data_IF_961287641607
#
_entry.id   IF_961287641607
#
_cell.length_a   1.000
_cell.length_b   1.000
_cell.length_c   1.000
_cell.angle_alpha   90.00
_cell.angle_beta   90.00
_cell.angle_gamma   90.00
#
_symmetry.space_group_name_H-M   'P 1'
#
loop_
_entity.id
_entity.type
_entity.pdbx_description
1 polymer ?
#
# COMPACT_ATOMS: atom_id res chain seq x y z
N UNK A 1 64.93 -15.57 -43.09
CA UNK A 1 64.63 -16.69 -42.57
C UNK A 1 63.58 -16.74 -42.07
N UNK A 2 62.40 -17.36 -42.74
CA UNK A 2 60.78 -18.32 -42.02
C UNK A 2 61.04 -18.65 -41.15
N UNK A 3 60.23 -18.84 -40.09
CA UNK A 3 58.84 -19.11 -39.81
C UNK A 3 57.92 -18.70 -39.18
N UNK A 4 56.41 -17.91 -38.94
CA UNK A 4 55.11 -19.01 -39.03
C UNK A 4 55.04 -19.15 -37.15
N UNK A 5 54.31 -18.95 -36.60
CA UNK A 5 52.90 -18.07 -36.34
C UNK A 5 51.94 -18.23 -35.03
N UNK A 6 51.38 -18.04 -34.29
CA UNK A 6 50.02 -18.20 -33.50
C UNK A 6 49.81 -16.72 -33.12
N UNK A 7 48.25 -16.75 -33.29
CA UNK A 7 47.47 -15.46 -33.09
C UNK A 7 46.64 -15.90 -31.91
N UNK A 8 46.60 -15.14 -31.16
CA UNK A 8 45.08 -15.24 -30.28
C UNK A 8 44.09 -14.04 -29.98
N UNK A 9 42.94 -13.84 -30.44
CA UNK A 9 42.25 -12.64 -30.75
C UNK A 9 41.92 -12.70 -29.45
N UNK A 10 41.84 -11.21 -28.38
CA UNK A 10 40.90 -11.02 -27.38
C UNK A 10 40.29 -9.47 -27.89
N UNK A 11 39.13 -9.89 -28.75
CA UNK A 11 38.48 -8.59 -28.84
C UNK A 11 37.25 -8.64 -27.62
N UNK A 12 36.71 -7.45 -27.31
CA UNK A 12 35.98 -6.82 -26.18
C UNK A 12 36.66 -6.98 -24.60
N UNK A 13 36.21 -5.87 -24.26
CA UNK A 13 35.96 -4.78 -24.33
C UNK A 13 36.20 -3.48 -23.70
N UNK A 14 35.90 -2.64 -24.13
CA UNK A 14 36.25 -1.24 -24.37
C UNK A 14 34.38 -1.47 -23.44
N UNK A 15 34.14 -0.70 -22.35
CA UNK A 15 32.85 -0.51 -21.99
C UNK A 15 33.67 0.44 -21.25
N UNK A 16 33.37 1.87 -21.37
CA UNK A 16 31.88 2.35 -21.98
C UNK A 16 30.91 2.09 -21.53
N UNK A 17 30.88 2.10 -20.44
CA UNK A 17 29.07 2.47 -19.68
C UNK A 17 29.08 3.87 -19.72
N UNK A 18 29.21 4.70 -20.85
CA UNK A 18 28.09 6.01 -21.06
C UNK A 18 26.68 5.41 -21.01
N UNK A 19 25.87 5.82 -20.23
CA UNK A 19 24.68 5.44 -20.03
C UNK A 19 24.06 4.57 -19.18
N UNK A 20 23.81 5.03 -18.24
CA UNK A 20 21.82 4.84 -17.98
C UNK A 20 21.84 5.74 -16.76
N UNK A 21 21.72 7.34 -17.21
CA UNK A 21 20.17 7.55 -17.35
C UNK A 21 19.02 6.86 -17.17
N UNK A 22 18.42 7.37 -15.95
CA UNK A 22 17.34 6.36 -15.08
C UNK A 22 18.11 5.59 -14.34
N UNK A 23 18.37 6.16 -12.58
CA UNK A 23 17.61 5.17 -11.55
C UNK A 23 16.37 5.19 -11.33
N UNK A 24 15.80 4.04 -11.88
CA UNK A 24 14.67 3.73 -12.34
C UNK A 24 13.00 4.25 -10.92
N UNK A 25 12.91 4.91 -11.37
CA UNK A 25 11.24 5.20 -10.76
C UNK A 25 10.31 3.86 -10.30
N UNK A 26 11.23 2.67 -10.41
CA UNK A 26 10.30 1.73 -10.44
C UNK A 26 10.89 0.00 -9.99
N UNK A 27 11.05 0.58 -8.39
CA UNK A 27 10.55 -0.02 -7.22
C UNK A 27 9.02 -0.22 -6.65
N UNK A 28 8.00 -0.27 -7.83
CA UNK A 28 6.84 -0.77 -8.00
C UNK A 28 6.29 -1.69 -7.08
N UNK A 29 5.82 -0.95 -5.72
CA UNK A 29 5.47 -1.92 -4.97
C UNK A 29 4.74 -2.80 -4.97
N UNK A 30 5.01 -3.93 -5.45
CA UNK A 30 4.15 -5.35 -6.23
C UNK A 30 3.95 -5.99 -5.16
N UNK A 31 2.66 -5.81 -4.12
CA UNK A 31 1.98 -7.13 -3.54
C UNK A 31 1.87 -7.50 -4.91
N UNK A 32 2.29 -8.39 -5.30
CA UNK A 32 2.12 -9.67 -6.05
C UNK A 32 0.69 -10.71 -5.78
N UNK A 33 -0.19 -10.14 -6.79
CA UNK A 33 -1.02 -10.55 -6.56
C UNK A 33 -1.36 -12.25 -6.88
N UNK A 34 -1.66 -13.07 -6.16
CA UNK A 34 -1.57 -14.50 -6.57
C UNK A 34 -3.74 -14.30 -6.02
N UNK A 35 -3.67 -14.31 -7.16
CA UNK A 35 -5.46 -13.82 -7.66
C UNK A 35 -6.28 -15.63 -7.34
N UNK A 36 -6.49 -16.53 -6.49
CA UNK A 36 -7.03 -17.38 -6.59
C UNK A 36 -8.06 -17.07 -7.70
N UNK A 37 -8.21 -17.67 -8.94
CA UNK A 37 -9.99 -17.79 -9.47
C UNK A 37 -10.83 -18.28 -8.57
N UNK A 38 -12.27 -17.56 -9.13
CA UNK A 38 -12.99 -17.55 -8.34
C UNK A 38 -14.12 -17.48 -7.20
N UNK A 39 -14.25 -15.69 -7.21
CA UNK A 39 -15.37 -15.31 -6.94
C UNK A 39 -15.53 -14.43 -7.56
N UNK A 40 -16.73 -13.42 -7.68
CA UNK A 40 -17.14 -12.53 -8.37
C UNK A 40 -16.48 -11.04 -7.63
N UNK A 41 -15.89 -11.28 -6.47
CA UNK A 41 -15.00 -10.29 -5.81
C UNK A 41 -13.35 -10.52 -6.33
N UNK A 42 -12.91 -9.13 -7.06
CA UNK A 42 -11.98 -9.26 -7.61
C UNK A 42 -11.01 -9.14 -6.43
N UNK A 43 -9.58 -9.84 -6.51
CA UNK A 43 -8.49 -9.28 -5.61
C UNK A 43 -8.92 -8.70 -3.98
N UNK A 44 -9.72 -9.81 -3.08
CA UNK A 44 -9.44 -8.85 -1.64
C UNK A 44 -7.76 -8.95 -1.64
N UNK A 45 -7.14 -8.22 -0.85
CA UNK A 45 -6.19 -7.73 -0.37
C UNK A 45 -6.27 -7.35 1.52
N UNK A 46 -5.60 -8.08 2.30
CA UNK A 46 -5.64 -7.68 3.35
C UNK A 46 -4.22 -7.02 4.13
N UNK A 47 -4.49 -6.20 4.83
CA UNK A 47 -3.22 -5.16 5.23
C UNK A 47 -3.52 -5.12 6.88
N UNK A 48 -2.46 -5.19 7.53
CA UNK A 48 -2.42 -5.47 9.36
C UNK A 48 -2.75 -4.13 9.98
N UNK A 49 -3.66 -3.82 10.86
CA UNK A 49 -3.54 -2.56 11.74
C UNK A 49 -2.86 -2.39 12.71
N UNK A 50 -2.05 -1.45 13.10
CA UNK A 50 -1.17 -1.21 14.20
C UNK A 50 -1.53 0.07 14.50
N UNK A 51 -1.25 -0.40 15.88
CA UNK A 51 -1.05 1.23 16.62
C UNK A 51 0.24 1.86 16.52
N UNK A 52 0.38 3.00 17.49
CA UNK A 52 1.46 3.64 17.58
C UNK A 52 2.93 3.11 18.18
N UNK A 53 2.16 2.11 18.99
CA UNK A 53 3.43 1.07 19.77
C UNK A 53 3.69 -0.20 19.04
N UNK A 54 3.59 -0.53 17.57
CA UNK A 54 3.60 -1.18 16.34
C UNK A 54 2.47 -2.63 16.84
N UNK A 55 1.69 -2.36 17.56
CA UNK A 55 0.82 -3.90 17.95
C UNK A 55 -0.28 -3.71 16.96
N UNK A 56 -0.20 -4.92 16.64
CA UNK A 56 -1.15 -5.75 15.48
C UNK A 56 -2.84 -5.13 16.55
N UNK A 57 -3.49 -4.42 15.90
CA UNK A 57 -4.74 -4.11 16.57
C UNK A 57 -6.12 -4.85 15.66
N UNK A 58 -5.95 -5.00 14.48
CA UNK A 58 -6.94 -5.70 13.48
C UNK A 58 -6.41 -5.85 11.91
N UNK A 59 -7.14 -5.66 11.35
CA UNK A 59 -6.89 -5.96 9.61
C UNK A 59 -7.96 -5.45 8.77
N UNK A 60 -7.68 -4.50 8.20
CA UNK A 60 -8.28 -3.91 6.42
C UNK A 60 -8.37 -4.54 5.26
N UNK A 61 -9.16 -5.21 5.19
CA UNK A 61 -9.49 -5.84 3.80
C UNK A 61 -10.27 -4.90 3.20
N UNK A 62 -9.65 -5.09 1.76
CA UNK A 62 -9.94 -4.48 0.57
C UNK A 62 -10.22 -5.08 -0.68
N UNK A 63 -11.56 -4.72 -1.27
CA UNK A 63 -12.15 -5.57 -2.72
C UNK A 63 -12.71 -4.90 -3.69
N UNK A 64 -12.90 -4.85 -4.74
CA UNK A 64 -13.32 -4.19 -5.32
C UNK A 64 -14.39 -5.07 -6.79
N UNK A 65 -16.13 -4.38 -6.74
CA UNK A 65 -16.35 -4.78 -7.80
C UNK A 65 -15.74 -3.85 -8.97
N UNK A 66 -17.16 -4.12 -10.05
CA UNK A 66 -17.43 -2.91 -11.34
C UNK A 66 -16.80 -1.53 -10.90
N UNK A 67 -17.85 -0.81 -10.14
CA UNK A 67 -18.04 0.16 -9.62
C UNK A 67 -17.88 1.17 -8.51
N UNK A 68 -16.97 0.17 -7.63
CA UNK A 68 -17.07 0.29 -6.27
C UNK A 68 -15.80 0.07 -5.18
N UNK A 69 -15.05 0.40 -4.14
CA UNK A 69 -14.34 -0.28 -3.80
C UNK A 69 -14.44 -0.50 -2.42
N UNK A 70 -14.77 -1.41 -1.63
CA UNK A 70 -14.87 -2.01 -0.34
C UNK A 70 -13.68 -1.71 0.78
N UNK A 71 -14.07 -1.46 1.81
CA UNK A 71 -12.50 -1.38 2.66
C UNK A 71 -13.57 -1.72 4.19
N UNK A 72 -12.99 -2.92 4.71
CA UNK A 72 -14.01 -3.87 5.56
C UNK A 72 -12.81 -3.87 6.62
N UNK A 73 -12.64 -2.76 7.93
CA UNK A 73 -11.84 -2.48 8.85
C UNK A 73 -12.55 -3.40 10.33
N UNK A 74 -12.08 -4.29 10.55
CA UNK A 74 -11.69 -5.34 11.42
C UNK A 74 -11.19 -5.13 12.72
N UNK A 75 -11.23 -4.88 14.05
CA UNK A 75 -10.64 -4.91 15.10
C UNK A 75 -10.32 -6.29 15.62
N UNK A 76 -9.66 -6.63 16.76
CA UNK A 76 -9.31 -7.57 17.69
C UNK A 76 -10.12 -7.58 19.07
N UNK A 77 -10.25 -8.32 19.45
CA UNK A 77 -11.39 -8.32 20.73
C UNK A 77 -10.95 -7.60 21.47
N UNK A 78 -11.95 -6.61 22.47
CA UNK A 78 -11.87 -5.61 22.99
C UNK A 78 -11.57 -3.77 22.35
N UNK A 79 -11.52 -3.95 21.30
CA UNK A 79 -11.09 -2.41 20.62
C UNK A 79 -12.13 -2.14 19.70
N UNK A 80 -12.93 -0.51 19.92
CA UNK A 80 -13.40 -0.83 18.55
C UNK A 80 -13.30 0.60 18.26
N UNK A 81 -13.62 1.04 17.18
CA UNK A 81 -12.97 2.29 15.95
C UNK A 81 -14.06 2.67 16.53
N UNK A 82 -13.80 4.29 16.62
CA UNK A 82 -14.49 5.56 16.92
C UNK A 82 -14.27 6.18 15.53
N UNK A 83 -13.14 6.84 14.76
CA UNK A 83 -13.25 7.33 13.70
C UNK A 83 -11.74 6.66 12.78
N UNK A 84 -12.51 6.62 11.13
CA UNK A 84 -11.54 6.28 9.99
C UNK A 84 -11.47 7.31 9.31
N UNK A 85 -9.79 7.51 9.18
CA UNK A 85 -9.73 8.19 7.78
C UNK A 85 -9.11 7.50 6.82
N UNK A 86 -9.69 7.96 5.41
CA UNK A 86 -8.82 7.42 4.23
C UNK A 86 -8.68 8.61 3.75
N UNK A 87 -6.77 8.41 2.70
CA UNK A 87 -6.54 9.15 2.03
C UNK A 87 -6.17 8.42 1.34
N UNK A 88 -6.39 8.80 -0.69
CA UNK A 88 -5.97 8.35 -1.58
C UNK A 88 -5.29 9.71 -2.35
N UNK A 89 -4.51 8.94 -3.01
CA UNK A 89 -3.61 9.83 -4.18
C UNK A 89 -2.28 9.07 -4.78
N UNK A 90 -1.86 10.09 -5.52
CA UNK A 90 -0.40 10.01 -5.90
C UNK A 90 0.92 9.39 -5.02
N UNK A 91 1.81 8.67 -5.03
CA UNK A 91 3.03 8.34 -3.92
C UNK A 91 3.52 9.79 -3.85
N UNK A 92 3.47 10.69 -4.48
CA UNK A 92 3.60 12.21 -4.15
C UNK A 92 2.46 13.00 -3.41
N UNK A 93 1.79 12.61 -3.32
CA UNK A 93 0.45 12.94 -2.33
C UNK A 93 0.24 11.91 -1.33
N UNK A 94 0.24 11.26 -1.09
CA UNK A 94 -0.37 10.49 0.25
C UNK A 94 0.07 10.64 1.19
N UNK A 95 -0.46 10.48 2.60
CA UNK A 95 0.16 10.93 3.66
C UNK A 95 1.31 9.62 3.92
N UNK A 96 2.93 9.74 4.25
CA UNK A 96 3.70 9.27 4.72
C UNK A 96 3.62 8.70 6.04
N UNK A 97 3.05 9.80 6.92
CA UNK A 97 2.99 9.67 8.14
C UNK A 97 1.91 10.52 8.79
N UNK A 98 1.45 9.74 9.90
CA UNK A 98 0.34 10.49 11.01
C UNK A 98 0.35 11.56 11.21
N UNK A 99 1.66 11.83 10.98
CA UNK A 99 2.32 13.29 11.33
C UNK A 99 2.46 14.34 10.37
N UNK A 100 2.23 14.28 9.46
CA UNK A 100 2.83 14.81 7.98
C UNK A 100 0.75 15.22 7.66
N UNK A 101 0.88 16.50 7.64
CA UNK A 101 0.01 17.35 8.14
C UNK A 101 -0.19 18.66 6.43
N UNK A 102 1.20 18.32 5.87
CA UNK A 102 1.34 18.93 4.52
C UNK A 102 0.98 18.60 3.34
N UNK A 103 0.69 17.08 3.16
CA UNK A 103 0.50 16.41 2.33
C UNK A 103 -1.12 16.18 2.12
N UNK A 104 -1.80 16.83 1.15
CA UNK A 104 -3.26 16.79 1.10
C UNK A 104 -3.25 15.44 0.12
N UNK A 105 -4.35 14.36 0.20
CA UNK A 105 -4.88 13.62 -0.64
C UNK A 105 -5.55 14.13 -1.82
N UNK A 106 -6.12 13.50 -2.53
CA UNK A 106 -6.69 13.50 -3.65
C UNK A 106 -8.25 13.30 -3.40
N UNK A 107 -8.40 12.52 -1.89
CA UNK A 107 -9.52 12.29 -1.99
C UNK A 107 -9.23 12.08 -0.18
N UNK A 108 -10.17 12.71 0.36
CA UNK A 108 -9.99 11.74 1.89
C UNK A 108 -11.34 11.29 2.96
N UNK A 109 -12.09 10.61 3.01
CA UNK A 109 -12.97 9.87 3.68
C UNK A 109 -12.87 9.76 4.86
N UNK A 110 -13.70 10.31 5.68
CA UNK A 110 -14.35 10.55 7.25
C UNK A 110 -15.65 9.63 7.70
N UNK A 111 -15.29 8.51 8.63
CA UNK A 111 -16.25 7.39 9.05
C UNK A 111 -16.15 7.71 10.37
N UNK A 112 -17.71 7.76 11.19
CA UNK A 112 -17.27 7.26 12.57
C UNK A 112 -18.68 6.30 12.85
N UNK A 113 -17.70 5.12 13.90
CA UNK A 113 -18.62 4.31 14.06
C UNK A 113 -18.36 4.14 15.63
N UNK A 114 -18.67 3.00 16.10
CA UNK A 114 -18.46 2.42 17.20
C UNK A 114 -18.86 1.06 17.12
N UNK A 115 -17.99 0.60 15.84
CA UNK A 115 -18.16 -1.46 15.92
C UNK A 115 -16.82 -1.88 15.63
N UNK A 116 -16.82 -3.28 16.30
CA UNK A 116 -15.12 -4.09 15.84
C UNK A 116 -15.38 -4.37 14.37
N UNK A 117 -16.40 -4.06 13.64
CA UNK A 117 -16.09 -4.20 12.16
C UNK A 117 -17.25 -3.08 11.42
N UNK A 118 -15.92 -2.29 10.20
CA UNK A 118 -16.99 -1.24 9.77
C UNK A 118 -16.86 -1.38 8.15
N UNK A 119 -17.51 -1.45 7.61
CA UNK A 119 -17.65 -1.39 6.11
C UNK A 119 -17.53 0.59 5.36
N UNK A 120 -16.88 0.43 4.51
CA UNK A 120 -17.00 1.87 3.85
C UNK A 120 -16.55 1.00 2.31
N UNK A 121 -17.60 2.10 1.80
CA UNK A 121 -18.04 1.72 0.32
C UNK A 121 -17.54 3.05 -0.73
N UNK A 122 -16.96 3.02 -1.29
CA UNK A 122 -16.24 4.32 -2.18
C UNK A 122 -16.31 4.29 -3.62
N UNK A 123 -16.84 5.26 -4.28
CA UNK A 123 -16.81 5.06 -5.57
C UNK A 123 -15.90 5.33 -6.50
N UNK A 124 -15.93 4.47 -7.02
CA UNK A 124 -14.55 4.46 -8.26
C UNK A 124 -14.47 5.75 -9.08
N UNK A 125 -15.28 6.31 -9.29
CA UNK A 125 -15.38 7.74 -10.48
C UNK A 125 -15.29 8.55 -9.18
N UNK A 126 -15.27 8.47 -7.93
CA UNK A 126 -14.24 9.69 -7.10
C UNK A 126 -13.15 9.42 -6.65
N UNK A 127 -12.59 8.39 -7.47
CA UNK A 127 -10.95 8.38 -7.06
C UNK A 127 -10.34 8.80 -8.49
N UNK A 128 -9.03 8.62 -7.84
CA UNK A 128 -7.83 9.48 -9.22
C UNK A 128 -6.75 8.22 -9.52
N UNK A 129 -6.88 7.48 -10.28
CA UNK A 129 -6.02 6.11 -10.25
C UNK A 129 -4.79 6.62 -11.11
N UNK A 130 -4.02 5.96 -11.48
CA UNK A 130 -3.02 6.73 -12.09
C UNK A 130 -3.25 5.64 -13.84
N UNK A 131 -2.35 5.90 -14.78
CA UNK A 131 -2.18 5.46 -16.13
C UNK A 131 -2.46 3.64 -15.97
N UNK A 132 -2.09 2.87 -14.90
CA UNK A 132 -1.97 1.45 -14.70
C UNK A 132 -3.42 0.86 -13.88
N UNK A 133 -4.48 1.84 -13.46
CA UNK A 133 -5.27 1.97 -12.48
C UNK A 133 -4.98 1.27 -10.87
N UNK A 134 -4.08 1.86 -10.86
CA UNK A 134 -3.30 1.83 -9.00
C UNK A 134 -3.25 3.26 -8.24
N UNK A 135 -3.79 3.47 -7.42
CA UNK A 135 -3.56 4.75 -6.30
C UNK A 135 -3.02 4.33 -4.69
N UNK A 136 -2.36 5.24 -4.36
CA UNK A 136 -2.32 4.83 -2.93
C UNK A 136 -3.38 5.28 -2.08
N UNK A 137 -3.02 4.32 -0.84
CA UNK A 137 -3.79 4.36 0.10
C UNK A 137 -3.34 4.62 1.17
N UNK A 138 -3.80 5.71 2.78
CA UNK A 138 -2.99 5.49 3.85
C UNK A 138 -4.59 5.59 4.62
N UNK A 139 -4.25 5.35 5.90
CA UNK A 139 -5.62 4.97 6.28
C UNK A 139 -4.77 5.57 7.85
N UNK A 140 -5.90 6.40 8.80
CA UNK A 140 -5.68 6.38 10.00
C UNK A 140 -7.44 6.53 10.89
N UNK A 141 -6.84 5.39 11.80
CA UNK A 141 -7.83 4.88 12.81
C UNK A 141 -7.64 5.45 14.22
N UNK A 142 -8.68 6.38 14.57
CA UNK A 142 -9.17 6.30 16.27
C UNK A 142 -9.76 5.33 16.94
N UNK A 143 -9.42 4.36 17.89
CA UNK A 143 -9.80 3.60 18.24
C UNK A 143 -10.28 3.45 19.68
N UNK A 144 -10.64 3.04 20.39
CA UNK A 144 -11.20 2.47 22.26
C UNK A 144 -10.88 1.50 22.46
N UNK A 145 -10.08 1.23 23.86
CA UNK A 145 -9.73 -0.06 24.12
C UNK A 145 -11.06 -0.33 25.23
N UNK A 146 -11.58 -1.10 24.63
CA UNK A 146 -12.97 -1.43 25.98
C UNK A 146 -12.70 -1.50 27.65
N UNK A 147 -11.67 -2.44 27.83
CA UNK A 147 -11.15 -2.35 29.42
C UNK A 147 -10.64 -1.07 29.74
N UNK A 148 -9.58 -0.14 28.89
CA UNK A 148 -9.24 1.06 29.32
C UNK A 148 -9.69 2.55 28.86
N UNK A 149 -10.95 2.47 28.28
CA UNK A 149 -11.51 3.61 27.92
C UNK A 149 -10.65 4.77 27.08
N UNK A 150 -9.40 4.16 26.86
CA UNK A 150 -8.01 4.88 26.02
C UNK A 150 -8.66 4.86 25.06
N UNK A 151 -8.32 6.34 24.79
CA UNK A 151 -8.45 5.88 23.12
C UNK A 151 -7.09 6.82 22.30
N UNK A 152 -6.81 5.59 21.31
CA UNK A 152 -5.46 5.38 20.70
C UNK A 152 -5.59 5.55 19.24
N UNK A 153 -4.51 5.74 18.76
CA UNK A 153 -4.50 6.04 17.53
C UNK A 153 -3.76 4.79 16.18
N UNK A 154 -4.03 4.60 14.92
CA UNK A 154 -3.49 3.15 14.41
C UNK A 154 -3.72 3.76 13.24
N UNK A 155 -3.04 2.95 12.30
CA UNK A 155 -2.67 3.07 10.93
C UNK A 155 -2.64 1.56 10.45
N UNK A 156 -2.97 0.96 9.20
CA UNK A 156 -3.33 0.05 8.20
C UNK A 156 -1.55 0.16 7.48
N UNK A 157 -0.60 -0.93 7.56
CA UNK A 157 0.64 -0.89 6.96
C UNK A 157 0.68 -2.13 6.08
N UNK A 158 1.44 -1.87 4.91
CA UNK A 158 2.00 -3.31 4.58
C UNK A 158 3.81 -3.06 4.72
N UNK A 159 3.92 -4.57 3.83
CA UNK A 159 5.36 -5.02 4.09
C UNK A 159 5.53 -5.25 2.88
N UNK A 160 6.91 -4.83 2.77
CA UNK A 160 7.18 -5.52 1.03
C UNK A 160 8.20 -6.61 1.01
N UNK A 161 8.64 -6.94 2.24
CA UNK A 161 9.54 -8.62 2.70
C UNK A 161 9.70 -8.37 3.99
N UNK A 162 9.39 -9.88 4.11
CA UNK A 162 9.70 -10.54 6.05
C UNK A 162 10.93 -9.31 6.37
N UNK A 163 10.55 -9.01 7.15
CA UNK A 163 11.75 -8.12 7.81
C UNK A 163 11.93 -6.56 7.50
N UNK A 164 11.35 -6.22 6.59
CA UNK A 164 11.49 -5.31 6.05
C UNK A 164 10.86 -4.04 7.12
N UNK A 165 10.95 -2.92 7.35
CA UNK A 165 10.15 -1.60 7.83
C UNK A 165 8.56 -1.86 7.45
N UNK A 166 7.54 -1.32 8.02
CA UNK A 166 6.11 -1.73 7.81
C UNK A 166 5.83 -0.08 7.07
N UNK A 167 5.08 0.22 5.95
CA UNK A 167 4.88 1.73 5.86
C UNK A 167 3.19 1.60 5.62
N UNK A 168 3.17 2.85 6.37
CA UNK A 168 1.87 3.50 6.79
C UNK A 168 1.36 3.65 5.39
N UNK A 169 1.37 3.19 3.88
CA UNK A 169 0.56 3.39 3.11
C UNK A 169 0.82 2.35 2.22
N UNK A 170 0.26 1.92 1.48
CA UNK A 170 0.37 0.80 0.28
C UNK A 170 -0.61 1.42 -1.16
N UNK A 171 0.25 0.09 -2.20
CA UNK A 171 -0.56 0.69 -3.24
C UNK A 171 -1.67 -0.52 -3.60
N UNK A 172 -3.16 0.02 -4.20
CA UNK A 172 -4.11 -0.73 -4.41
C UNK A 172 -4.42 -0.60 -5.74
N UNK A 173 -4.52 -1.52 -6.62
CA UNK A 173 -4.82 -1.88 -8.17
C UNK A 173 -6.15 -2.66 -8.40
N UNK A 174 -6.92 -2.02 -9.64
CA UNK A 174 -8.16 -2.73 -9.53
C UNK A 174 -7.84 -3.00 -11.16
N UNK A 175 -6.61 -3.70 -11.51
CA UNK A 175 -6.85 -3.89 -13.39
C UNK A 175 -6.89 -5.31 -13.07
#
# INVERSE_FOLDING_TARGET
>A
MKKITLVIFTAFLTLNCSKDDSFNEEQTNLALLSSKKDTVLKSEVNYEIIDDDSKSIGELSIYHDETTIYLVCKTNANVTISEIDLYFGTFSNIRKSISDNKTIPTHNHIAKSIAPENIISIEKSDLKFDKNGCIYIATHFKFTNMGSEEIKSGHSVSQILPGSEKLPYFLYCIN
#
